data_IF_103940040673
#
_entry.id   IF_103940040673
#
_cell.length_a   1.000
_cell.length_b   1.000
_cell.length_c   1.000
_cell.angle_alpha   90.00
_cell.angle_beta   90.00
_cell.angle_gamma   90.00
#
_symmetry.space_group_name_H-M   'P 1'
#
loop_
_entity.id
_entity.type
_entity.pdbx_description
1 polymer ?
#
# COMPACT_ATOMS: atom_id res chain seq x y z
N UNK A 1 -25.07 -10.41 2.90
CA UNK A 1 -24.03 -9.86 2.44
C UNK A 1 -23.36 -11.32 2.76
N UNK A 2 -22.82 -12.31 1.49
CA UNK A 2 -22.17 -13.35 2.21
C UNK A 2 -20.25 -12.76 2.24
N UNK A 3 -19.77 -12.85 3.86
CA UNK A 3 -18.70 -12.76 3.48
C UNK A 3 -17.91 -13.62 3.51
N UNK A 4 -16.80 -13.39 2.33
CA UNK A 4 -15.59 -14.96 2.02
C UNK A 4 -15.90 -15.88 0.80
N UNK A 5 -15.81 -17.13 0.90
CA UNK A 5 -15.82 -18.26 0.13
C UNK A 5 -15.61 -19.36 1.32
N UNK A 6 -16.33 -20.79 1.24
CA UNK A 6 -15.48 -21.92 1.78
C UNK A 6 -14.50 -22.20 0.59
N UNK A 7 -14.06 -23.56 1.34
CA UNK A 7 -13.07 -24.12 0.54
C UNK A 7 -13.52 -24.75 -0.96
N UNK A 8 -15.21 -25.79 -0.73
CA UNK A 8 -15.45 -25.45 -2.00
C UNK A 8 -16.09 -25.20 -2.85
N UNK A 9 -16.09 -23.30 -2.85
CA UNK A 9 -16.23 -22.58 -3.47
C UNK A 9 -15.48 -22.28 -4.42
N UNK A 10 -14.30 -22.55 -4.35
CA UNK A 10 -13.18 -22.25 -4.91
C UNK A 10 -12.72 -23.16 -6.38
N UNK A 11 -12.55 -22.67 -7.68
CA UNK A 11 -12.46 -23.40 -8.97
C UNK A 11 -11.05 -23.04 -9.51
N UNK A 12 -10.08 -24.16 -9.56
CA UNK A 12 -8.79 -24.20 -10.71
C UNK A 12 -8.67 -23.24 -11.52
N UNK A 13 -8.04 -21.94 -11.75
CA UNK A 13 -7.85 -21.48 -12.81
C UNK A 13 -8.91 -20.52 -12.23
N UNK A 14 -9.79 -19.93 -11.44
CA UNK A 14 -10.73 -18.97 -10.94
C UNK A 14 -10.18 -17.57 -10.98
N UNK A 15 -10.36 -16.62 -11.22
CA UNK A 15 -9.85 -15.14 -11.38
C UNK A 15 -10.60 -14.00 -10.66
N UNK A 16 -10.24 -14.20 -9.52
CA UNK A 16 -11.17 -13.04 -8.24
C UNK A 16 -10.51 -11.86 -8.44
N UNK A 17 -11.65 -11.11 -9.04
CA UNK A 17 -11.26 -9.40 -8.96
C UNK A 17 -12.03 -8.89 -7.79
N UNK A 18 -10.91 -8.18 -7.18
CA UNK A 18 -10.93 -7.57 -5.67
C UNK A 18 -11.29 -6.09 -5.88
N UNK A 19 -12.72 -5.87 -5.62
CA UNK A 19 -13.34 -4.45 -5.46
C UNK A 19 -14.00 -4.28 -3.68
N UNK A 20 -13.78 -2.83 -3.76
CA UNK A 20 -13.19 -1.19 -4.20
C UNK A 20 -11.81 -1.25 -4.14
N UNK A 21 -10.62 -1.06 -5.08
CA UNK A 21 -9.58 -0.68 -4.76
C UNK A 21 -9.50 0.83 -4.23
N UNK A 22 -7.95 0.30 -3.50
CA UNK A 22 -7.63 1.88 -2.55
C UNK A 22 -7.05 2.76 -3.18
N UNK A 23 -7.48 3.67 -3.07
CA UNK A 23 -6.45 5.03 -3.34
C UNK A 23 -5.38 5.10 -2.50
N UNK A 24 -4.16 5.53 -2.52
CA UNK A 24 -3.30 5.83 -1.13
C UNK A 24 -3.04 7.08 -1.75
N UNK A 25 -3.33 7.58 -0.45
CA UNK A 25 -2.73 8.97 0.06
C UNK A 25 -2.12 9.16 0.45
N UNK A 26 -1.45 10.52 0.91
CA UNK A 26 0.16 10.31 1.47
C UNK A 26 -0.14 10.25 3.30
N UNK A 27 -0.99 10.78 3.71
CA UNK A 27 -1.39 10.39 4.71
C UNK A 27 -1.46 8.84 5.13
N UNK A 28 -2.01 7.71 4.77
CA UNK A 28 -1.76 6.59 4.51
C UNK A 28 0.15 5.88 4.69
N UNK A 29 0.18 6.81 3.57
CA UNK A 29 1.90 6.11 3.91
C UNK A 29 2.65 6.97 4.96
N UNK A 30 2.47 7.96 5.80
CA UNK A 30 3.09 8.25 6.68
C UNK A 30 2.28 7.69 7.80
N UNK A 31 1.52 7.38 8.00
CA UNK A 31 0.56 6.51 8.88
C UNK A 31 1.15 4.93 8.90
N UNK A 32 1.26 4.59 8.01
CA UNK A 32 2.20 2.66 7.72
C UNK A 32 3.18 2.92 8.54
N UNK A 33 4.43 3.89 8.06
CA UNK A 33 6.10 4.16 8.57
C UNK A 33 5.83 4.82 9.97
N UNK A 34 4.92 5.38 10.51
CA UNK A 34 5.12 5.64 11.36
C UNK A 34 4.83 4.42 12.70
N UNK A 35 3.44 3.97 12.38
CA UNK A 35 3.23 2.69 13.45
C UNK A 35 3.63 1.24 12.88
N UNK A 36 5.18 1.39 12.27
CA UNK A 36 6.06 0.03 11.70
C UNK A 36 7.17 0.54 12.00
N UNK A 37 7.45 1.94 12.61
CA UNK A 37 8.88 2.55 12.56
C UNK A 37 9.55 2.79 11.44
N UNK A 38 9.00 3.08 10.34
CA UNK A 38 10.02 3.37 8.87
C UNK A 38 10.26 4.20 8.81
N UNK A 39 11.75 4.62 9.21
CA UNK A 39 12.09 6.34 9.77
C UNK A 39 12.89 6.97 7.72
N UNK A 40 12.75 5.75 7.11
CA UNK A 40 13.90 6.26 5.64
C UNK A 40 12.92 7.26 5.07
N UNK A 41 13.84 8.70 5.45
CA UNK A 41 13.03 10.02 4.52
C UNK A 41 12.06 9.82 3.13
N UNK A 42 12.76 9.26 2.39
CA UNK A 42 11.69 8.84 0.98
C UNK A 42 10.37 8.76 1.06
N UNK A 43 9.88 8.27 2.50
CA UNK A 43 8.32 7.97 2.57
C UNK A 43 7.55 8.93 3.47
N UNK A 44 8.11 9.78 3.72
CA UNK A 44 7.75 10.77 4.33
C UNK A 44 7.95 12.85 4.84
N UNK A 45 9.07 12.57 4.33
CA UNK A 45 9.83 13.90 3.67
C UNK A 45 10.25 14.38 2.67
N UNK A 46 8.59 15.78 1.94
CA UNK A 46 8.65 15.88 0.49
C UNK A 46 9.93 16.70 0.52
N UNK A 47 10.67 17.14 1.41
CA UNK A 47 11.75 18.34 1.08
C UNK A 47 13.13 17.46 0.47
N UNK A 48 13.43 16.22 1.68
CA UNK A 48 14.19 15.12 0.81
C UNK A 48 13.84 14.54 -0.12
N UNK A 49 12.30 14.27 -0.69
CA UNK A 49 12.09 13.28 -1.96
C UNK A 49 12.43 14.86 -3.18
N UNK A 50 12.04 15.76 -2.84
CA UNK A 50 12.36 16.57 -3.81
C UNK A 50 13.57 16.49 -4.26
N UNK A 51 14.91 17.18 -2.95
CA UNK A 51 15.78 17.70 -3.27
C UNK A 51 16.72 16.23 -3.27
N UNK A 52 16.64 15.69 -3.18
CA UNK A 52 17.62 14.07 -3.18
C UNK A 52 16.96 12.90 -4.14
N UNK A 53 15.98 13.07 -4.63
CA UNK A 53 15.63 11.61 -5.71
C UNK A 53 14.94 12.41 -6.80
N UNK A 54 15.03 11.08 -7.37
CA UNK A 54 14.45 11.68 -9.29
C UNK A 54 12.84 11.73 -9.04
N UNK A 55 12.40 11.14 -7.89
CA UNK A 55 11.03 10.91 -7.99
C UNK A 55 10.17 12.59 -7.81
N UNK A 56 11.12 13.51 -7.17
CA UNK A 56 10.38 14.97 -6.95
C UNK A 56 9.12 14.71 -5.79
N UNK A 57 9.00 13.63 -5.27
CA UNK A 57 7.70 13.46 -4.48
C UNK A 57 7.90 12.11 -3.64
N UNK A 58 7.18 12.26 -2.46
CA UNK A 58 7.13 10.98 -1.28
C UNK A 58 6.83 9.25 -2.45
N UNK A 59 7.67 8.48 -2.47
CA UNK A 59 7.69 7.16 -2.58
C UNK A 59 7.20 6.34 -1.57
N UNK A 60 5.76 5.62 -1.93
CA UNK A 60 4.84 4.96 -1.00
C UNK A 60 5.46 3.65 -0.77
N UNK A 61 6.12 3.53 0.13
CA UNK A 61 6.49 2.15 1.36
C UNK A 61 5.99 1.09 0.56
N UNK A 62 7.25 0.32 0.12
CA UNK A 62 6.60 -1.24 -0.63
C UNK A 62 5.99 -1.78 0.32
N UNK A 63 6.42 -2.26 1.93
CA UNK A 63 5.66 -3.00 2.90
C UNK A 63 4.06 -2.72 2.91
N UNK A 64 3.41 -1.15 3.09
CA UNK A 64 2.03 -1.26 2.93
C UNK A 64 1.43 -1.70 1.50
N UNK A 65 2.29 -1.45 0.24
CA UNK A 65 1.46 -1.70 -0.71
C UNK A 65 1.22 -3.60 -0.72
N UNK A 66 1.91 -4.63 0.01
CA UNK A 66 2.21 -5.43 -0.17
C UNK A 66 0.75 -5.82 0.97
N UNK A 67 0.17 -4.95 2.13
CA UNK A 67 -0.31 -4.79 2.75
C UNK A 67 -1.70 -4.67 2.76
N UNK A 68 -1.95 -4.34 1.28
CA UNK A 68 -3.04 -3.91 0.69
C UNK A 68 -3.73 -4.82 0.02
N UNK A 69 -2.63 -5.92 -0.81
CA UNK A 69 -3.14 -7.06 -1.79
C UNK A 69 -3.39 -8.15 -0.86
#
# INVERSE_FOLDING_TARGET
>A
MQFGRYYEEFEVGAVYKHWPGKTVTEYDDHLFCLITMNHHPLHMDVNYAENTTDFGKNVVVGNYIYSLL
#
